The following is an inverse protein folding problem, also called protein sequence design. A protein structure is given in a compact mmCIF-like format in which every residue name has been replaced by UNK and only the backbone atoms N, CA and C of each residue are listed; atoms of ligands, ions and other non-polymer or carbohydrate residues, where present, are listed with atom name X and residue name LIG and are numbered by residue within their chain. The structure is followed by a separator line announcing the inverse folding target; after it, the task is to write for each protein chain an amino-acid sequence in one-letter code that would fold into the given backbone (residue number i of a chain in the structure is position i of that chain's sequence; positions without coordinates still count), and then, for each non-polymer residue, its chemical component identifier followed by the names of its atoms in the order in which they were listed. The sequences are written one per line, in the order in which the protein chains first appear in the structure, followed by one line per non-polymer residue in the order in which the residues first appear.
data_IF_925144376065
#
_entry.id   IF_925144376065
#
_cell.length_a   1.000
_cell.length_b   1.000
_cell.length_c   1.000
_cell.angle_alpha   90.00
_cell.angle_beta   90.00
_cell.angle_gamma   90.00
#
_symmetry.space_group_name_H-M   'P 1'
#
loop_
_entity.id
_entity.type
_entity.pdbx_description
1 polymer ?
#
# COMPACT_ATOMS: atom_id res chain seq x y z
N UNK A 1 -25.98 4.54 13.14
CA UNK A 1 -26.98 3.57 13.91
C UNK A 1 -26.39 1.95 13.95
N UNK A 2 -26.12 1.14 12.63
CA UNK A 2 -25.87 -0.50 12.56
C UNK A 2 -24.20 -0.04 13.38
N UNK A 3 -23.39 1.01 12.51
CA UNK A 3 -22.12 0.41 13.43
C UNK A 3 -21.85 1.06 14.58
N UNK A 4 -22.93 1.31 15.77
CA UNK A 4 -23.38 2.09 16.80
C UNK A 4 -23.48 0.79 17.30
N UNK A 5 -24.33 -0.35 17.62
CA UNK A 5 -25.00 -1.27 18.05
C UNK A 5 -23.42 -2.31 18.30
N UNK A 6 -23.02 -3.02 19.41
CA UNK A 6 -21.80 -3.13 20.18
C UNK A 6 -21.88 -4.74 19.33
N UNK A 7 -23.10 -5.33 19.63
CA UNK A 7 -23.15 -6.61 19.01
C UNK A 7 -22.82 -7.23 17.84
N UNK A 8 -22.89 -5.47 16.95
CA UNK A 8 -22.08 -6.19 15.67
C UNK A 8 -20.87 -5.65 15.39
N UNK A 9 -19.83 -5.35 16.17
CA UNK A 9 -18.83 -4.65 16.30
C UNK A 9 -17.57 -5.42 16.12
N UNK A 10 -16.95 -6.12 14.57
CA UNK A 10 -15.70 -6.27 14.35
C UNK A 10 -14.70 -5.76 14.53
N UNK A 11 -13.78 -5.84 15.08
CA UNK A 11 -12.35 -5.73 15.76
C UNK A 11 -11.31 -5.78 14.02
N UNK A 12 -11.23 -4.67 14.03
CA UNK A 12 -10.36 -4.68 12.66
C UNK A 12 -9.59 -5.20 11.99
N UNK A 13 -9.06 -5.33 12.92
CA UNK A 13 -8.16 -6.89 12.48
C UNK A 13 -8.79 -8.75 12.49
N UNK A 14 -9.38 -8.25 12.54
CA UNK A 14 -10.68 -9.65 13.24
C UNK A 14 -10.36 -10.54 11.07
N UNK A 15 -11.18 -9.56 10.17
CA UNK A 15 -10.86 -9.95 8.84
C UNK A 15 -9.64 -10.52 8.50
N UNK A 16 -8.96 -9.91 8.83
CA UNK A 16 -7.57 -10.10 8.36
C UNK A 16 -7.34 -11.74 8.76
N UNK A 17 -7.27 -11.80 10.00
CA UNK A 17 -7.00 -13.03 10.62
C UNK A 17 -7.61 -14.17 10.15
N UNK A 18 -8.65 -13.91 10.27
CA UNK A 18 -9.50 -15.06 9.59
C UNK A 18 -9.52 -15.38 7.94
N UNK A 19 -9.11 -14.63 6.92
CA UNK A 19 -9.16 -14.95 5.86
C UNK A 19 -7.77 -14.68 4.93
N UNK A 20 -6.72 -14.20 5.61
CA UNK A 20 -5.30 -14.33 4.85
C UNK A 20 -4.64 -15.39 4.28
N UNK A 21 -5.34 -16.50 4.69
CA UNK A 21 -5.20 -17.57 3.97
C UNK A 21 -5.99 -18.56 3.66
N UNK A 22 -7.05 -18.11 3.52
CA UNK A 22 -8.22 -18.78 2.56
C UNK A 22 -8.22 -18.81 1.52
N UNK A 23 -7.67 -19.81 0.53
CA UNK A 23 -7.22 -20.14 -0.48
C UNK A 23 -8.37 -20.24 -1.64
N UNK A 24 -9.75 -20.74 -1.06
CA UNK A 24 -11.01 -21.30 -1.52
C UNK A 24 -12.02 -19.90 -1.59
N UNK A 25 -11.53 -18.74 -0.43
CA UNK A 25 -12.31 -17.36 -0.89
C UNK A 25 -11.26 -16.53 -2.05
N UNK A 26 -9.95 -16.82 -2.13
CA UNK A 26 -9.59 -16.51 -2.94
C UNK A 26 -9.63 -16.34 -4.56
N UNK A 27 -9.56 -17.99 -4.37
CA UNK A 27 -10.62 -18.72 -5.89
C UNK A 27 -11.86 -18.09 -6.39
N UNK A 28 -13.18 -18.21 -5.28
CA UNK A 28 -14.32 -17.24 -5.41
C UNK A 28 -14.28 -16.02 -6.08
N UNK A 29 -13.31 -15.13 -5.35
CA UNK A 29 -13.18 -13.94 -5.80
C UNK A 29 -12.54 -13.82 -7.39
N UNK A 30 -11.74 -14.30 -7.28
CA UNK A 30 -11.03 -14.46 -8.80
C UNK A 30 -12.07 -14.62 -10.03
N UNK A 31 -12.72 -15.99 -9.52
CA UNK A 31 -13.90 -16.12 -10.53
C UNK A 31 -15.44 -15.36 -10.67
N UNK A 32 -15.92 -14.64 -9.45
CA UNK A 32 -16.81 -13.45 -9.22
C UNK A 32 -16.32 -12.15 -10.42
N UNK A 33 -14.79 -12.13 -10.14
CA UNK A 33 -14.22 -11.01 -10.86
C UNK A 33 -14.70 -10.74 -12.35
N UNK A 34 -15.11 -9.40 -12.92
CA UNK A 34 -15.39 -9.26 -14.46
C UNK A 34 -14.08 -9.69 -14.99
N UNK A 35 -14.35 -10.19 -16.40
CA UNK A 35 -13.51 -10.87 -17.25
C UNK A 35 -12.94 -10.08 -17.68
N UNK A 36 -12.65 -8.61 -17.86
CA UNK A 36 -11.62 -7.63 -18.18
C UNK A 36 -10.61 -7.98 -17.26
N UNK A 37 -10.82 -8.03 -16.54
CA UNK A 37 -9.77 -7.94 -15.19
C UNK A 37 -8.53 -8.43 -14.98
N UNK A 38 -8.44 -9.93 -16.02
CA UNK A 38 -7.39 -10.46 -16.18
C UNK A 38 -6.47 -10.49 -17.38
N UNK A 39 -6.69 -9.61 -18.22
CA UNK A 39 -6.40 -9.07 -19.78
C UNK A 39 -5.20 -7.54 -19.56
N UNK A 40 -5.38 -7.21 -18.44
CA UNK A 40 -4.80 -5.53 -17.96
C UNK A 40 -3.25 -5.98 -17.29
N UNK A 41 -2.98 -7.13 -17.17
CA UNK A 41 -1.60 -7.24 -16.82
C UNK A 41 -1.08 -6.98 -17.63
N UNK A 42 -0.70 -7.44 -18.91
CA UNK A 42 -0.15 -6.78 -19.55
C UNK A 42 0.39 -5.56 -20.54
N UNK A 43 -0.71 -5.06 -20.95
CA UNK A 43 -1.18 -3.54 -20.35
C UNK A 43 -0.73 -2.60 -19.37
N UNK A 44 -0.45 -2.90 -18.14
CA UNK A 44 -0.47 -2.10 -16.99
C UNK A 44 1.17 -2.07 -16.95
N UNK A 45 1.67 -3.25 -17.41
CA UNK A 45 2.99 -3.26 -17.38
C UNK A 45 3.55 -1.94 -18.40
N UNK A 46 3.15 -2.02 -19.57
CA UNK A 46 3.59 -1.02 -20.62
C UNK A 46 3.10 0.50 -20.27
N UNK A 47 1.95 0.45 -19.55
CA UNK A 47 1.48 1.91 -19.03
C UNK A 47 2.17 2.47 -17.68
N UNK A 48 2.92 1.51 -17.03
CA UNK A 48 3.94 1.90 -15.93
C UNK A 48 5.17 2.10 -16.26
N UNK A 49 5.93 1.40 -17.07
CA UNK A 49 7.11 2.24 -18.06
C UNK A 49 7.12 3.38 -18.64
N UNK A 50 5.85 3.48 -19.69
CA UNK A 50 5.56 4.57 -19.86
C UNK A 50 5.63 5.82 -18.67
N UNK A 51 4.56 5.94 -17.52
CA UNK A 51 5.20 6.60 -16.57
C UNK A 51 6.41 6.86 -15.99
N UNK A 52 7.20 5.73 -16.09
CA UNK A 52 8.36 6.00 -15.50
C UNK A 52 9.23 6.32 -16.27
N UNK A 53 9.40 6.34 -17.40
CA UNK A 53 10.47 6.99 -19.08
C UNK A 53 10.27 8.80 -18.71
N UNK A 54 9.21 9.26 -17.94
CA UNK A 54 8.55 10.57 -17.98
C UNK A 54 9.23 11.34 -16.86
N UNK A 55 10.86 11.12 -16.78
CA UNK A 55 11.48 11.29 -15.37
C UNK A 55 10.87 13.15 -14.60
N UNK A 56 10.30 14.30 -15.94
CA UNK A 56 10.05 15.20 -15.32
C UNK A 56 8.77 15.48 -14.52
N UNK A 57 7.43 14.62 -15.45
CA UNK A 57 6.14 14.32 -14.58
C UNK A 57 6.85 13.63 -12.87
N UNK A 58 7.47 12.46 -12.62
CA UNK A 58 7.75 11.57 -11.76
C UNK A 58 8.23 12.45 -11.07
N UNK A 59 9.05 13.71 -11.42
CA UNK A 59 9.87 14.52 -10.63
C UNK A 59 8.98 15.55 -10.04
N UNK A 60 8.08 16.16 -10.58
CA UNK A 60 6.72 17.18 -10.28
C UNK A 60 5.76 16.29 -9.59
N UNK A 61 5.70 14.84 -9.43
CA UNK A 61 4.77 14.45 -8.57
C UNK A 61 5.66 14.19 -7.08
N UNK A 62 6.93 13.94 -7.23
CA UNK A 62 7.78 13.70 -5.95
C UNK A 62 7.67 15.06 -5.22
N UNK A 63 7.83 16.05 -6.04
CA UNK A 63 8.05 17.21 -5.03
C UNK A 63 6.43 17.87 -5.23
N UNK A 64 5.10 17.52 -5.30
CA UNK A 64 3.94 17.95 -4.98
C UNK A 64 3.52 17.39 -3.54
N UNK A 65 4.13 15.31 -3.87
CA UNK A 65 3.67 14.98 -2.46
C UNK A 65 4.69 14.99 -1.54
N UNK A 66 6.06 15.66 -1.41
CA UNK A 66 6.70 16.08 -0.61
C UNK A 66 5.88 17.10 0.52
N UNK A 67 5.30 18.34 -0.42
CA UNK A 67 5.13 19.59 0.12
C UNK A 67 3.75 18.85 0.95
N UNK A 68 2.84 18.39 0.17
CA UNK A 68 1.80 17.62 0.78
C UNK A 68 1.88 16.78 2.29
N UNK A 69 2.78 16.28 2.36
CA UNK A 69 3.12 15.58 3.24
C UNK A 69 3.96 16.09 4.73
N UNK A 70 3.98 17.56 4.26
CA UNK A 70 4.78 18.57 4.84
C UNK A 70 3.48 19.29 5.67
N UNK A 71 2.61 19.48 4.38
CA UNK A 71 1.21 20.29 5.17
C UNK A 71 0.29 19.50 5.85
N UNK A 72 0.17 18.13 6.07
CA UNK A 72 -0.17 17.11 6.82
C UNK A 72 0.24 17.04 7.65
N UNK A 73 1.44 16.98 7.65
CA UNK A 73 2.31 16.55 9.29
C UNK A 73 2.11 17.59 9.85
N UNK A 74 2.03 19.17 9.74
CA UNK A 74 2.12 20.21 10.24
C UNK A 74 0.30 20.53 10.91
N UNK A 75 -0.58 19.35 10.16
CA UNK A 75 -1.83 19.68 10.50
C UNK A 75 -2.08 18.90 11.56
N UNK A 76 -1.56 17.48 11.33
CA UNK A 76 -1.56 16.41 12.54
C UNK A 76 -0.73 16.62 13.66
N UNK A 77 0.63 17.46 13.89
CA UNK A 77 1.46 17.26 14.83
C UNK A 77 2.53 16.29 15.14
N UNK A 78 2.69 15.68 13.61
CA UNK A 78 3.47 14.93 12.98
C UNK A 78 5.01 15.53 12.49
N UNK A 79 4.98 16.45 12.73
CA UNK A 79 6.50 17.39 11.65
C UNK A 79 7.80 16.29 12.02
N UNK A 80 7.65 16.26 13.57
CA UNK A 80 9.21 15.76 14.12
C UNK A 80 9.00 14.01 13.34
N UNK A 81 8.35 13.67 13.43
CA UNK A 81 8.37 11.96 12.29
C UNK A 81 8.50 12.04 11.36
N UNK A 82 8.44 13.34 10.57
CA UNK A 82 8.93 13.59 9.04
C UNK A 82 10.17 13.96 9.09
N UNK A 83 10.76 14.69 9.67
CA UNK A 83 12.33 15.10 10.04
C UNK A 83 12.78 13.75 9.84
N UNK A 84 12.75 12.60 11.35
CA UNK A 84 13.02 11.59 11.75
C UNK A 84 13.23 10.54 10.01
N UNK A 85 12.06 10.27 9.44
CA UNK A 85 12.37 9.61 8.29
C UNK A 85 12.93 10.16 7.11
N UNK A 86 13.07 11.28 6.88
CA UNK A 86 14.48 12.04 5.93
C UNK A 86 15.49 11.86 6.53
N UNK A 87 16.05 11.94 7.68
CA UNK A 87 16.79 11.51 8.57
C UNK A 87 17.68 10.31 8.22
N UNK A 88 16.11 9.34 8.11
CA UNK A 88 17.10 7.95 8.02
C UNK A 88 17.06 6.95 6.43
N UNK A 89 16.13 7.92 5.72
CA UNK A 89 16.05 7.95 4.21
C UNK A 89 17.33 7.77 3.64
N UNK A 90 18.50 6.51 4.28
CA UNK A 90 19.71 6.30 3.33
C UNK A 90 20.15 4.64 3.80
N UNK A 91 18.90 3.50 4.32
CA UNK A 91 19.06 2.24 4.09
C UNK A 91 17.72 1.59 4.01
N UNK A 92 17.33 0.80 2.92
CA UNK A 92 16.52 0.58 2.28
C UNK A 92 16.91 -1.08 2.14
N UNK A 93 18.28 -1.60 2.82
CA UNK A 93 18.53 -3.07 2.97
C UNK A 93 17.33 -3.61 4.54
N UNK A 94 15.93 -4.17 3.45
CA UNK A 94 15.30 -5.44 3.66
C UNK A 94 16.46 -6.54 4.02
N UNK A 95 16.81 -6.84 5.50
CA UNK A 95 17.94 -7.63 5.86
C UNK A 95 16.55 -8.96 5.44
N UNK A 96 16.84 -9.54 4.70
CA UNK A 96 16.39 -11.32 4.76
C UNK A 96 17.06 -11.50 6.01
N UNK A 97 15.77 -12.21 6.48
CA UNK A 97 15.82 -13.13 8.02
C UNK A 97 16.35 -14.53 7.01
N UNK A 98 17.63 -14.84 7.20
CA UNK A 98 18.31 -16.25 7.12
C UNK A 98 17.89 -16.98 8.07
N UNK A 99 17.23 -17.77 7.30
CA UNK A 99 16.76 -19.30 7.91
C UNK A 99 18.34 -20.03 8.22
N UNK A 100 18.71 -20.18 9.08
CA UNK A 100 19.92 -20.90 9.67
C UNK A 100 19.84 -22.21 9.05
N UNK A 101 20.55 -22.85 8.45
CA UNK A 101 20.89 -24.35 8.29
C UNK A 101 20.96 -25.35 9.41
N UNK A 102 20.17 -26.06 9.31
CA UNK A 102 19.83 -27.39 10.79
C UNK A 102 20.99 -28.66 9.65
#
# INVERSE_FOLDING_TARGET
AAHDCADLRVAPGAPARDVADDSELARRTREAAPADRGDDDAGAHDALASFLADEEQVEAIREQARAEAESRAREWGLSDQLADADATGGDGARTGDGVPPG
#
